data_IF_468329126684
#
_entry.id   IF_468329126684
#
_cell.length_a   1.000
_cell.length_b   1.000
_cell.length_c   1.000
_cell.angle_alpha   90.00
_cell.angle_beta   90.00
_cell.angle_gamma   90.00
#
_symmetry.space_group_name_H-M   'P 1'
#
loop_
_entity.id
_entity.type
_entity.pdbx_description
1 polymer ?
#
# COMPACT_ATOMS: atom_id res chain seq x y z
N UNK A 1 -17.16 26.76 32.73
CA UNK A 1 -16.96 25.61 32.26
C UNK A 1 -16.07 25.61 30.62
N UNK A 2 -14.85 25.18 30.70
CA UNK A 2 -14.02 25.52 29.87
C UNK A 2 -14.74 24.18 28.92
N UNK A 3 -15.20 24.52 27.87
CA UNK A 3 -15.48 23.54 26.41
C UNK A 3 -14.40 22.91 25.73
N UNK A 4 -13.73 21.78 26.51
CA UNK A 4 -12.42 21.12 25.38
C UNK A 4 -13.01 20.75 24.07
N UNK A 5 -13.08 21.22 23.14
CA UNK A 5 -13.51 21.37 21.45
C UNK A 5 -11.98 20.49 21.32
N UNK A 6 -11.58 19.09 21.79
CA UNK A 6 -10.61 18.57 21.21
C UNK A 6 -11.30 18.34 19.22
N UNK A 7 -11.16 19.05 18.93
CA UNK A 7 -10.76 19.02 16.81
C UNK A 7 -9.78 17.52 16.84
N UNK A 8 -10.42 16.46 16.47
CA UNK A 8 -10.45 15.56 15.61
C UNK A 8 -10.34 15.80 14.27
N UNK A 9 -9.06 16.45 13.74
CA UNK A 9 -8.64 15.94 12.12
C UNK A 9 -9.12 14.82 11.64
N UNK A 10 -9.69 14.43 11.28
CA UNK A 10 -9.92 13.32 9.84
C UNK A 10 -9.43 13.29 8.48
N UNK A 11 -8.60 13.00 8.34
CA UNK A 11 -8.13 12.70 6.25
C UNK A 11 -8.95 11.42 5.85
N UNK A 12 -9.60 11.79 4.60
CA UNK A 12 -10.00 11.34 3.76
C UNK A 12 -8.85 10.82 2.86
N UNK A 13 -8.05 9.40 3.00
CA UNK A 13 -7.65 8.77 1.73
C UNK A 13 -8.26 7.87 0.76
N UNK A 14 -8.10 8.27 -0.56
CA UNK A 14 -8.88 7.56 -1.26
C UNK A 14 -7.39 6.83 -2.23
N UNK A 15 -7.77 5.63 -2.04
CA UNK A 15 -7.02 4.75 -3.00
C UNK A 15 -7.77 4.28 -4.28
N UNK A 16 -7.58 4.59 -5.39
CA UNK A 16 -8.10 4.44 -6.78
C UNK A 16 -7.85 3.32 -7.22
N UNK A 17 -6.54 2.39 -7.20
CA UNK A 17 -6.37 1.28 -7.50
C UNK A 17 -5.36 0.59 -6.61
N UNK A 18 -6.56 -0.29 -5.58
CA UNK A 18 -5.69 -0.68 -4.72
C UNK A 18 -4.64 -2.31 -4.66
N UNK A 19 -4.87 -2.70 -6.51
CA UNK A 19 -4.26 -3.55 -6.80
C UNK A 19 -3.93 -3.00 -8.10
N UNK A 20 -2.29 -2.96 -8.18
CA UNK A 20 -2.15 -2.45 -9.35
C UNK A 20 -0.59 -3.95 -10.30
N UNK A 21 -0.71 -3.90 -11.52
CA UNK A 21 0.12 -4.95 -11.76
C UNK A 21 1.82 -4.50 -11.43
N UNK A 22 2.63 -5.75 -11.79
CA UNK A 22 4.29 -5.35 -10.82
C UNK A 22 4.69 -4.17 -12.38
N UNK A 23 4.43 -4.44 -13.44
CA UNK A 23 4.73 -3.48 -14.32
C UNK A 23 4.07 -1.93 -13.99
N UNK A 24 3.04 -1.78 -13.41
CA UNK A 24 2.99 -0.08 -13.31
C UNK A 24 3.28 0.06 -11.83
N UNK A 25 3.43 -0.92 -11.06
CA UNK A 25 4.11 -0.26 -9.96
C UNK A 25 6.05 -0.27 -9.93
N UNK A 26 6.30 -0.89 -10.94
CA UNK A 26 7.71 -0.40 -11.36
C UNK A 26 8.00 0.85 -12.56
N UNK A 27 7.01 1.03 -13.11
CA UNK A 27 7.20 2.02 -13.69
C UNK A 27 6.80 3.36 -13.01
N UNK A 28 5.85 3.15 -11.46
CA UNK A 28 5.42 4.42 -10.87
C UNK A 28 6.92 4.67 -10.11
N UNK A 29 7.38 3.58 -9.45
CA UNK A 29 8.35 3.94 -8.69
C UNK A 29 9.33 4.05 -9.16
N UNK A 30 9.86 3.43 -10.29
CA UNK A 30 11.65 3.84 -10.85
C UNK A 30 12.14 2.54 -10.76
N UNK A 31 11.46 1.20 -9.64
CA UNK A 31 11.87 0.37 -10.05
C UNK A 31 12.48 -0.58 -10.57
N UNK A 32 13.71 -1.35 -11.00
CA UNK A 32 13.56 -2.48 -12.20
C UNK A 32 12.69 -3.41 -12.04
N UNK A 33 12.48 -3.97 -12.98
CA UNK A 33 11.77 -5.32 -12.51
C UNK A 33 12.24 -6.47 -11.87
N UNK A 34 13.41 -6.42 -12.55
CA UNK A 34 14.16 -7.72 -11.85
C UNK A 34 14.61 -7.31 -10.39
N UNK A 35 14.30 -6.24 -10.14
CA UNK A 35 14.50 -6.19 -8.36
C UNK A 35 13.10 -6.06 -7.40
N UNK A 36 12.07 -5.41 -8.44
CA UNK A 36 10.42 -5.92 -8.06
C UNK A 36 10.71 -7.30 -7.73
N UNK A 37 11.13 -8.18 -8.93
CA UNK A 37 10.41 -9.25 -8.98
C UNK A 37 11.15 -10.07 -7.38
N UNK A 38 12.38 -9.63 -7.20
CA UNK A 38 12.97 -9.95 -6.35
C UNK A 38 12.34 -9.93 -5.14
N UNK A 39 12.16 -8.88 -4.41
CA UNK A 39 10.96 -8.32 -3.52
C UNK A 39 9.69 -9.19 -3.10
N UNK A 40 9.39 -9.25 -4.50
CA UNK A 40 7.99 -9.84 -4.41
C UNK A 40 8.55 -11.38 -3.50
N UNK A 41 10.09 -12.34 -4.27
CA UNK A 41 10.19 -13.42 -3.94
C UNK A 41 10.75 -13.70 -2.47
N UNK A 42 10.93 -12.00 -1.98
CA UNK A 42 11.73 -11.91 -0.56
C UNK A 42 10.20 -11.82 0.36
N UNK A 43 9.05 -11.64 -0.18
CA UNK A 43 8.13 -11.18 0.68
C UNK A 43 7.82 -9.83 1.11
N UNK A 44 8.58 -9.06 0.83
CA UNK A 44 9.15 -7.51 0.81
C UNK A 44 8.20 -6.81 0.47
N UNK A 45 6.83 -7.21 -0.58
CA UNK A 45 5.79 -6.36 -1.46
C UNK A 45 4.70 -7.37 -1.20
N UNK A 46 3.61 -6.24 -0.82
CA UNK A 46 2.69 -7.27 -0.26
C UNK A 46 1.97 -7.03 -1.67
N UNK A 47 1.48 -8.74 -2.05
CA UNK A 47 0.67 -9.15 -3.28
C UNK A 47 -0.35 -9.65 -2.98
N UNK A 48 -1.60 -9.16 -3.60
CA UNK A 48 -2.73 -10.07 -4.03
C UNK A 48 -2.11 -12.08 -4.25
N UNK A 49 -3.29 -12.66 -3.37
CA UNK A 49 -2.93 -14.10 -3.42
C UNK A 49 -2.95 -14.32 -4.87
N UNK A 50 -1.85 -15.41 -5.23
CA UNK A 50 -2.11 -15.73 -6.86
C UNK A 50 -2.77 -16.91 -7.02
N UNK A 51 -4.17 -16.75 -7.59
CA UNK A 51 -5.39 -18.07 -7.92
C UNK A 51 -4.71 -19.39 -8.80
N UNK A 52 -3.17 -18.84 -8.92
CA UNK A 52 -2.76 -20.19 -10.35
C UNK A 52 -1.29 -19.71 -10.33
N UNK A 53 -0.07 -20.46 -11.19
CA UNK A 53 1.05 -20.53 -10.99
C UNK A 53 1.43 -19.30 -12.47
N UNK A 54 0.26 -19.30 -13.03
CA UNK A 54 0.96 -18.78 -14.21
C UNK A 54 0.09 -16.87 -13.89
N UNK A 55 -1.03 -16.79 -13.06
CA UNK A 55 -1.43 -15.69 -12.28
C UNK A 55 -0.65 -14.14 -12.50
N UNK A 56 -0.86 -13.23 -12.55
CA UNK A 56 -0.65 -11.74 -12.71
C UNK A 56 -0.17 -11.45 -11.51
N UNK A 57 1.21 -11.15 -11.06
CA UNK A 57 1.54 -10.54 -10.09
C UNK A 57 0.97 -9.30 -9.90
N UNK A 58 0.53 -8.54 -8.77
CA UNK A 58 -0.62 -7.72 -8.39
C UNK A 58 0.20 -7.00 -6.80
N UNK A 59 0.39 -6.61 -6.82
CA UNK A 59 0.72 -5.72 -5.53
C UNK A 59 -0.39 -4.21 -4.94
N UNK A 60 0.05 -4.59 -3.78
CA UNK A 60 -1.51 -4.34 -2.67
C UNK A 60 -0.83 -2.79 -2.28
N UNK A 61 -1.09 -1.65 -3.32
CA UNK A 61 -1.00 -0.52 -2.89
C UNK A 61 -1.77 -0.03 -1.37
N UNK A 62 -2.52 -0.60 -1.40
CA UNK A 62 -3.50 0.08 -0.21
C UNK A 62 -2.52 -0.76 1.15
N UNK A 63 -2.06 -1.82 1.09
CA UNK A 63 -1.00 -2.73 2.50
C UNK A 63 0.14 -1.43 2.29
N UNK A 64 1.05 -1.07 1.19
CA UNK A 64 1.69 -0.42 1.68
C UNK A 64 1.81 1.28 1.70
N UNK A 65 0.20 1.59 1.34
CA UNK A 65 0.08 3.01 2.16
C UNK A 65 -0.56 2.82 3.71
N UNK A 66 -0.65 2.21 4.12
CA UNK A 66 -1.13 1.56 5.64
C UNK A 66 -0.26 1.55 6.63
N UNK A 67 0.81 0.91 5.73
CA UNK A 67 1.97 0.42 6.69
C UNK A 67 2.89 1.43 6.82
N UNK A 68 2.71 2.49 5.70
CA UNK A 68 3.46 4.00 5.58
C UNK A 68 2.99 4.50 6.34
N UNK A 69 1.56 4.76 6.90
CA UNK A 69 0.68 5.60 7.64
C UNK A 69 1.06 5.29 8.94
N UNK A 70 0.69 4.08 9.39
CA UNK A 70 1.50 3.28 10.48
C UNK A 70 3.00 4.11 11.43
N UNK A 71 3.66 3.76 10.40
CA UNK A 71 4.99 4.48 10.81
C UNK A 71 4.67 6.04 11.45
N UNK A 72 3.30 6.94 10.93
CA UNK A 72 3.01 8.44 11.15
C UNK A 72 2.40 8.11 12.88
N UNK A 73 2.63 8.93 13.32
CA UNK A 73 2.16 9.03 14.92
C UNK A 73 0.12 9.42 14.61
N UNK A 74 -0.46 9.12 13.97
CA UNK A 74 -1.82 9.25 12.81
C UNK A 74 -2.56 8.22 13.62
N UNK A 75 -3.83 8.25 14.09
CA UNK A 75 -4.60 7.04 14.17
C UNK A 75 -4.97 6.98 13.07
N UNK A 76 -5.56 5.52 12.96
CA UNK A 76 -6.23 5.20 11.64
C UNK A 76 -7.23 4.66 11.91
N UNK A 77 -8.29 4.50 10.82
CA UNK A 77 -9.28 3.60 10.83
C UNK A 77 -9.78 2.99 9.73
N UNK A 78 -9.93 1.75 9.37
CA UNK A 78 -9.89 1.54 7.94
C UNK A 78 -11.33 0.92 8.04
#
# INVERSE_FOLDING_TARGET
MKSNFSMRPSINLVVSEPFITLDEFCRRTGYKLSYARQMVREGRLPIRKKEGVNSLVEVNMFALTMEAAQGCEIAMQA
#
